data_IF_398295998177
#
_entry.id   IF_398295998177
#
_cell.length_a   1.000
_cell.length_b   1.000
_cell.length_c   1.000
_cell.angle_alpha   90.00
_cell.angle_beta   90.00
_cell.angle_gamma   90.00
#
_symmetry.space_group_name_H-M   'P 1'
#
loop_
_entity.id
_entity.type
_entity.pdbx_description
1 polymer ?
#
# COMPACT_ATOMS: atom_id res chain seq x y z
N UNK A 1 6.48 -10.29 1.13
CA UNK A 1 6.48 -9.00 2.09
C UNK A 1 7.32 -9.39 3.35
N UNK A 2 6.57 -9.86 3.85
CA UNK A 2 7.10 -10.06 5.51
C UNK A 2 7.98 -11.21 5.21
N UNK A 3 8.71 -11.87 4.53
CA UNK A 3 9.66 -12.30 4.59
C UNK A 3 11.20 -11.44 4.13
N UNK A 4 10.66 -10.28 3.38
CA UNK A 4 11.84 -9.71 3.62
C UNK A 4 11.57 -8.55 4.71
N UNK A 5 10.74 -8.14 5.17
CA UNK A 5 10.27 -7.11 6.11
C UNK A 5 9.63 -8.01 7.20
N UNK A 6 10.18 -8.79 8.84
CA UNK A 6 9.36 -9.81 9.32
C UNK A 6 8.11 -9.25 10.52
N UNK A 7 8.68 -8.21 10.44
CA UNK A 7 7.34 -7.04 11.41
C UNK A 7 6.46 -6.37 10.89
N UNK A 8 6.46 -6.26 9.59
CA UNK A 8 5.34 -6.08 8.20
C UNK A 8 4.21 -6.46 9.01
N UNK A 9 3.26 -5.19 9.14
CA UNK A 9 1.88 -5.12 9.10
C UNK A 9 1.40 -4.86 8.24
N UNK A 10 0.19 -5.44 7.32
CA UNK A 10 -0.56 -4.84 6.16
C UNK A 10 -1.79 -4.93 6.37
N UNK A 11 -2.56 -3.52 5.65
CA UNK A 11 -3.76 -3.44 5.42
C UNK A 11 -4.54 -3.38 4.20
N UNK A 12 -5.86 -3.71 3.53
CA UNK A 12 -6.28 -2.72 2.37
C UNK A 12 -6.94 -1.58 2.89
N UNK A 13 -7.08 -1.19 1.82
CA UNK A 13 -7.38 0.65 2.05
C UNK A 13 -8.28 1.36 0.87
N UNK A 14 -8.81 1.92 1.38
CA UNK A 14 -9.11 2.74 -0.02
C UNK A 14 -11.07 1.93 -0.19
N UNK A 15 -10.67 2.28 -1.81
CA UNK A 15 -12.25 1.72 -2.05
C UNK A 15 -12.85 0.28 -2.22
N UNK A 16 -11.73 -0.51 -2.03
CA UNK A 16 -11.76 -1.59 -1.63
C UNK A 16 -11.97 -2.51 -0.32
N UNK A 17 -11.64 -1.12 0.12
CA UNK A 17 -12.51 -1.29 1.89
C UNK A 17 -13.87 -0.84 2.10
N UNK A 18 -14.31 0.23 1.22
CA UNK A 18 -15.44 1.09 1.33
C UNK A 18 -16.68 0.44 0.55
N UNK A 19 -16.06 -0.17 -0.31
CA UNK A 19 -16.87 -0.43 -1.56
C UNK A 19 -17.12 0.72 -2.65
N UNK A 20 -16.62 1.68 -2.35
CA UNK A 20 -16.79 3.10 -3.15
C UNK A 20 -15.50 3.78 -3.53
N UNK A 21 -15.30 4.31 -4.69
CA UNK A 21 -14.39 5.01 -5.25
C UNK A 21 -14.67 6.65 -4.61
N UNK A 22 -13.21 6.82 -3.92
CA UNK A 22 -12.81 8.13 -2.85
C UNK A 22 -13.05 9.33 -4.00
N UNK A 23 -12.66 8.93 -5.29
CA UNK A 23 -12.91 9.87 -6.17
C UNK A 23 -14.46 10.55 -6.31
N UNK A 24 -14.76 9.71 -7.14
CA UNK A 24 -16.17 9.69 -7.66
C UNK A 24 -17.45 9.17 -6.95
N UNK A 25 -17.39 8.12 -5.69
CA UNK A 25 -17.97 7.68 -5.19
C UNK A 25 -18.85 6.49 -6.17
N UNK A 26 -18.94 6.22 -7.28
CA UNK A 26 -19.50 4.81 -7.75
C UNK A 26 -18.88 3.82 -6.95
N UNK A 27 -19.66 2.47 -7.12
CA UNK A 27 -19.43 1.13 -6.53
C UNK A 27 -18.08 0.50 -7.31
N UNK A 28 -17.49 -0.12 -6.64
CA UNK A 28 -16.70 -0.95 -6.11
C UNK A 28 -16.57 -1.80 -8.05
N UNK A 29 -15.74 -1.41 -9.23
CA UNK A 29 -15.74 -2.55 -10.25
C UNK A 29 -16.97 -2.04 -10.85
N UNK A 30 -17.86 -1.35 -11.22
CA UNK A 30 -19.19 -0.57 -11.62
C UNK A 30 -18.46 0.57 -13.08
N UNK A 31 -18.56 0.01 -14.49
CA UNK A 31 -17.55 0.27 -15.15
C UNK A 31 -16.31 0.61 -15.32
N UNK A 32 -15.70 0.14 -14.24
CA UNK A 32 -14.06 0.30 -14.65
C UNK A 32 -13.46 -0.83 -13.72
N UNK A 33 -12.49 -1.25 -14.00
CA UNK A 33 -11.29 -1.97 -12.99
C UNK A 33 -11.00 -1.20 -11.67
N UNK A 34 -11.45 -1.47 -10.90
CA UNK A 34 -10.60 -0.85 -9.81
C UNK A 34 -9.31 -1.06 -8.95
N UNK A 35 -8.25 -0.47 -8.66
CA UNK A 35 -7.16 -0.76 -7.63
C UNK A 35 -7.70 -1.35 -6.43
N UNK A 36 -6.23 -1.69 -5.97
CA UNK A 36 -6.05 -2.29 -4.38
C UNK A 36 -4.88 -1.50 -4.09
N UNK A 37 -5.50 -0.28 -2.96
CA UNK A 37 -4.99 -0.09 -2.34
C UNK A 37 -4.31 -0.65 -0.90
N UNK A 38 -3.05 -0.99 -0.98
CA UNK A 38 -2.40 -1.79 0.35
C UNK A 38 -1.28 -0.60 1.07
N UNK A 39 -1.59 -0.65 2.51
CA UNK A 39 -0.91 -0.14 3.70
C UNK A 39 0.06 -1.10 4.22
N UNK A 40 0.99 -0.62 4.25
CA UNK A 40 2.56 -1.63 4.95
C UNK A 40 3.17 -0.24 6.06
N UNK A 41 2.93 -0.62 7.34
CA UNK A 41 4.15 -0.49 8.42
C UNK A 41 4.92 -1.19 9.00
N UNK A 42 5.60 -0.80 9.40
CA UNK A 42 7.13 -1.62 10.30
C UNK A 42 8.21 -0.65 10.89
N UNK A 43 8.88 -0.88 11.70
CA UNK A 43 10.01 -0.03 11.72
C UNK A 43 11.13 -0.81 10.44
N UNK A 44 11.61 -1.82 10.10
CA UNK A 44 12.39 -2.26 9.08
C UNK A 44 12.35 -1.90 7.71
N UNK A 45 10.77 -1.90 6.88
CA UNK A 45 10.01 -1.32 5.87
C UNK A 45 10.85 0.69 6.18
N UNK A 46 10.21 1.00 7.26
CA UNK A 46 10.42 2.06 7.34
C UNK A 46 11.68 2.58 6.69
N UNK A 47 12.46 1.93 7.88
CA UNK A 47 14.17 1.82 7.87
C UNK A 47 14.80 1.88 5.98
N UNK A 48 14.45 0.53 5.90
CA UNK A 48 14.74 0.47 4.47
C UNK A 48 13.92 1.65 3.67
N UNK A 49 12.92 2.14 3.63
CA UNK A 49 12.74 3.52 3.32
C UNK A 49 13.27 4.44 2.90
N UNK A 50 13.73 4.77 4.48
CA UNK A 50 14.90 5.98 4.50
C UNK A 50 15.71 5.67 4.06
N UNK A 51 16.72 4.39 4.22
CA UNK A 51 17.55 4.30 3.20
C UNK A 51 17.74 4.46 1.97
N UNK A 52 16.60 4.02 1.13
CA UNK A 52 16.53 4.38 -0.19
C UNK A 52 16.36 5.53 -1.00
N UNK A 53 16.00 6.50 0.34
CA UNK A 53 15.31 7.69 0.06
C UNK A 53 14.05 7.99 -0.69
N UNK A 54 13.06 6.99 -0.11
CA UNK A 54 11.46 6.66 -0.76
C UNK A 54 11.18 8.31 -0.01
N UNK A 55 10.54 8.40 -0.92
CA UNK A 55 9.68 10.03 -0.43
C UNK A 55 8.49 9.77 0.28
N UNK A 56 8.26 10.30 1.77
CA UNK A 56 6.90 10.64 2.54
C UNK A 56 6.75 11.89 1.68
N UNK A 57 5.40 11.96 2.14
CA UNK A 57 4.23 13.32 1.77
C UNK A 57 4.82 14.38 2.23
N UNK A 58 4.50 15.29 2.39
CA UNK A 58 5.19 16.67 2.95
C UNK A 58 4.74 16.75 4.65
N UNK A 59 3.88 15.81 5.00
CA UNK A 59 3.31 15.65 6.06
C UNK A 59 4.63 14.18 6.98
N UNK A 60 5.34 13.79 6.53
CA UNK A 60 6.18 13.08 6.65
C UNK A 60 5.33 11.22 7.18
N UNK A 61 3.60 11.46 6.99
CA UNK A 61 3.00 10.30 7.42
C UNK A 61 3.32 8.78 6.66
N UNK A 62 3.17 9.14 5.12
CA UNK A 62 3.04 8.23 4.82
C UNK A 62 4.09 8.54 3.11
N UNK A 63 4.14 7.37 1.84
CA UNK A 63 4.67 7.30 1.13
C UNK A 63 3.30 7.82 -0.23
N UNK A 64 3.36 8.49 -1.03
CA UNK A 64 2.41 8.22 -2.16
C UNK A 64 2.29 5.86 -2.39
N UNK A 65 1.40 6.26 -3.57
CA UNK A 65 1.78 4.79 -4.15
C UNK A 65 3.39 4.89 -4.46
N UNK A 66 3.92 3.32 -4.43
CA UNK A 66 5.31 3.42 -4.42
C UNK A 66 5.15 3.18 -6.03
N UNK A 67 6.16 3.93 -6.50
CA UNK A 67 6.52 4.08 -8.14
C UNK A 67 7.96 2.58 -8.43
N UNK A 68 7.97 2.36 -9.75
CA UNK A 68 8.99 1.70 -10.06
C UNK A 68 10.13 1.39 -9.47
N UNK A 69 10.88 2.51 -9.68
CA UNK A 69 12.05 2.96 -8.95
C UNK A 69 12.10 2.78 -7.34
N UNK A 70 11.49 2.96 -6.50
CA UNK A 70 10.89 2.89 -5.42
C UNK A 70 10.62 1.22 -4.95
N UNK A 71 10.10 0.53 -5.93
CA UNK A 71 9.12 -1.31 -5.29
C UNK A 71 11.14 -1.85 -5.89
N UNK A 72 11.42 -1.52 -7.04
CA UNK A 72 12.73 -2.05 -7.43
C UNK A 72 13.63 -2.07 -6.27
N UNK A 73 14.03 -1.18 -5.38
CA UNK A 73 15.24 -0.51 -4.47
C UNK A 73 14.72 -1.43 -3.15
N UNK A 74 12.97 -1.16 -3.19
CA UNK A 74 12.70 -2.13 -1.64
C UNK A 74 12.81 -3.41 -1.78
N UNK A 75 13.16 -4.26 -3.49
CA UNK A 75 12.67 -5.77 -3.36
C UNK A 75 10.94 -5.92 -3.94
N UNK A 76 9.98 -5.34 -4.12
CA UNK A 76 8.98 -5.52 -3.92
C UNK A 76 8.72 -5.39 -5.30
N UNK A 77 9.21 -5.32 -6.27
CA UNK A 77 8.61 -5.24 -7.86
C UNK A 77 8.04 -6.36 -8.16
N UNK A 78 8.43 -7.43 -8.05
CA UNK A 78 8.23 -8.92 -8.53
C UNK A 78 7.28 -9.22 -7.50
N UNK A 79 7.21 -8.87 -6.48
CA UNK A 79 5.69 -8.90 -5.38
C UNK A 79 4.60 -8.57 -5.90
N UNK A 80 4.78 -7.38 -6.33
CA UNK A 80 3.69 -6.34 -6.71
C UNK A 80 2.93 -6.61 -8.10
N UNK A 81 4.36 -7.16 -9.34
CA UNK A 81 3.76 -7.60 -10.28
C UNK A 81 2.86 -8.91 -10.47
N UNK A 82 2.98 -9.81 -9.17
CA UNK A 82 2.47 -11.35 -9.37
C UNK A 82 1.25 -11.12 -8.63
N UNK A 83 1.55 -10.39 -7.81
CA UNK A 83 -0.25 -9.68 -7.04
C UNK A 83 -1.09 -9.12 -8.41
N UNK A 84 -0.55 -8.13 -9.33
CA UNK A 84 -1.19 -7.61 -9.95
C UNK A 84 -1.60 -8.84 -10.89
N UNK A 85 -0.83 -9.08 -11.59
CA UNK A 85 -1.28 -10.59 -12.49
C UNK A 85 -2.24 -11.29 -11.22
N UNK A 86 -2.17 -11.70 -10.53
CA UNK A 86 -3.24 -12.92 -9.67
C UNK A 86 -4.51 -12.28 -9.80
N UNK A 87 -4.61 -11.23 -9.11
CA UNK A 87 -5.52 -10.17 -9.19
C UNK A 87 -6.09 -10.08 -10.48
N UNK A 88 -5.79 -9.85 -10.94
CA UNK A 88 -5.80 -8.98 -12.53
C UNK A 88 -6.42 -7.50 -12.42
N UNK A 89 -5.86 -6.76 -11.32
CA UNK A 89 -6.07 -5.29 -11.74
C UNK A 89 -4.46 -4.63 -10.75
N UNK A 90 -4.43 -3.39 -10.57
CA UNK A 90 -3.72 -2.55 -10.27
C UNK A 90 -3.78 -3.28 -9.04
N UNK A 91 -1.95 -3.51 -8.04
CA UNK A 91 -2.12 -2.97 -6.56
C UNK A 91 -0.93 -2.25 -6.33
N UNK A 92 -1.39 -1.06 -5.30
CA UNK A 92 -0.79 -0.37 -5.09
C UNK A 92 -0.20 -0.50 -3.45
N UNK A 93 1.09 -0.28 -3.10
CA UNK A 93 1.60 -0.06 -1.78
C UNK A 93 1.88 1.39 -1.25
N UNK A 94 1.67 1.52 -0.14
CA UNK A 94 1.83 2.65 0.71
C UNK A 94 2.54 2.63 1.77
N UNK A 95 3.36 2.97 2.63
CA UNK A 95 4.37 2.85 3.20
C UNK A 95 4.29 4.22 4.48
N UNK A 96 3.78 3.82 5.38
CA UNK A 96 2.75 4.53 6.52
C UNK A 96 3.99 4.23 7.86
N UNK A 97 4.15 5.55 8.53
CA UNK A 97 4.47 4.89 9.84
C UNK A 97 4.52 3.94 10.72
N UNK A 98 3.21 4.08 10.85
CA UNK A 98 2.22 2.96 12.05
C UNK A 98 0.82 2.77 10.85
N UNK A 99 0.50 1.11 11.34
CA UNK A 99 -0.88 1.10 10.74
C UNK A 99 -1.73 2.26 11.80
N UNK A 100 -1.52 2.39 12.74
CA UNK A 100 -2.68 3.39 13.42
C UNK A 100 -2.71 4.59 12.89
N UNK A 101 -1.65 5.78 12.15
CA UNK A 101 -1.75 6.49 11.20
C UNK A 101 -2.09 6.05 10.12
N UNK A 102 -2.07 4.78 9.18
CA UNK A 102 -2.81 4.42 8.20
C UNK A 102 -3.94 4.51 8.55
N UNK A 103 -4.76 3.47 9.54
CA UNK A 103 -6.40 4.17 9.86
C UNK A 103 -6.93 4.94 10.06
N UNK A 104 -6.11 5.77 10.32
CA UNK A 104 -6.85 7.43 10.50
C UNK A 104 -6.94 8.24 9.48
N UNK A 105 -5.97 7.70 8.55
CA UNK A 105 -6.09 8.41 6.94
C UNK A 105 -6.91 8.09 5.66
N UNK A 106 -7.12 6.81 6.15
CA UNK A 106 -8.12 5.96 4.91
C UNK A 106 -9.12 4.96 5.82
N UNK A 107 -10.04 4.53 5.14
CA UNK A 107 -10.76 3.18 5.94
C UNK A 107 -9.95 2.39 5.21
N UNK A 108 -9.28 1.49 6.56
CA UNK A 108 -8.56 0.39 7.06
C UNK A 108 -9.16 -1.02 7.54
N UNK A 109 -8.73 -1.76 6.78
CA UNK A 109 -8.95 -3.57 7.36
C UNK A 109 -7.94 -4.10 7.11
N UNK A 110 -7.09 -3.85 8.28
CA UNK A 110 -5.72 -4.70 8.82
C UNK A 110 -5.73 -6.48 8.92
N UNK A 111 -5.19 -6.79 7.72
CA UNK A 111 -5.01 -8.33 7.51
C UNK A 111 -4.00 -9.00 8.32
N UNK A 112 -4.23 -10.06 9.21
CA UNK A 112 -3.88 -10.87 10.07
C UNK A 112 -3.57 -12.06 9.24
N UNK A 113 -1.76 -12.80 9.55
CA UNK A 113 -1.14 -14.25 9.20
C UNK A 113 -0.65 -14.73 10.20
#
# INVERSE_FOLDING_TARGET
MRELYPDLDMAFQGSSVTGRSAETGAPFDEGRISDYDIAVSGDSINEAAHENNVRFRGDGVSTGPLKERDRERLGLDGILDDASTETGREVHVMIFRTMDEAAGRKPTIKVWF
#
